data_IF_655936722599
#
_entry.id   IF_655936722599
#
_cell.length_a   1.000
_cell.length_b   1.000
_cell.length_c   1.000
_cell.angle_alpha   90.00
_cell.angle_beta   90.00
_cell.angle_gamma   90.00
#
_symmetry.space_group_name_H-M   'P 1'
#
loop_
_entity.id
_entity.type
_entity.pdbx_description
1 polymer ?
#
# COMPACT_ATOMS: atom_id res chain seq x y z
N UNK A 1 -8.77 16.28 34.47
CA UNK A 1 -7.88 15.53 33.42
C UNK A 1 -7.68 16.20 31.89
N UNK A 2 -6.94 17.08 31.96
CA UNK A 2 -6.50 18.16 30.44
C UNK A 2 -5.98 16.77 29.44
N UNK A 3 -6.94 16.82 28.58
CA UNK A 3 -6.27 15.68 27.50
C UNK A 3 -5.59 16.34 26.26
N UNK A 4 -4.01 16.55 27.04
CA UNK A 4 -3.30 17.31 25.96
C UNK A 4 -3.20 16.40 24.77
N UNK A 5 -3.50 16.63 23.34
CA UNK A 5 -3.09 16.35 22.38
C UNK A 5 -1.85 16.05 21.91
N UNK A 6 -0.90 15.07 22.52
CA UNK A 6 0.13 14.81 22.09
C UNK A 6 0.57 14.77 21.19
N UNK A 7 0.54 15.64 19.93
CA UNK A 7 1.39 15.47 18.45
C UNK A 7 3.02 15.22 18.62
N UNK A 8 3.36 14.03 19.26
CA UNK A 8 4.47 13.41 19.27
C UNK A 8 4.94 13.23 17.42
N UNK A 9 6.33 13.52 17.51
CA UNK A 9 6.46 13.80 16.45
C UNK A 9 6.80 12.53 15.99
N UNK A 10 6.30 12.26 14.38
CA UNK A 10 6.07 11.12 13.75
C UNK A 10 8.03 10.61 13.16
N UNK A 11 8.55 11.80 13.04
CA UNK A 11 9.49 11.58 12.38
C UNK A 11 10.21 13.00 11.66
N UNK A 12 11.41 13.22 11.15
CA UNK A 12 11.78 14.12 10.35
C UNK A 12 11.28 14.13 8.85
N UNK A 13 10.91 15.00 8.83
CA UNK A 13 10.66 15.13 6.84
C UNK A 13 11.73 14.96 5.94
N UNK A 14 11.54 14.09 4.89
CA UNK A 14 12.92 13.41 3.76
C UNK A 14 12.90 14.85 3.38
N UNK A 15 12.27 16.08 3.00
CA UNK A 15 12.22 17.23 2.29
C UNK A 15 13.12 18.60 2.99
N UNK A 16 11.91 18.70 3.71
CA UNK A 16 12.65 20.12 4.83
C UNK A 16 13.62 19.92 6.46
N UNK A 17 13.46 18.60 6.20
CA UNK A 17 14.32 18.02 8.03
C UNK A 17 13.65 18.49 9.01
N UNK A 18 12.22 19.48 8.54
CA UNK A 18 11.44 19.32 10.22
C UNK A 18 11.13 18.25 10.51
N UNK A 19 10.06 18.33 11.62
CA UNK A 19 9.56 17.21 12.42
C UNK A 19 7.94 17.09 11.50
N UNK A 20 7.57 16.32 11.57
CA UNK A 20 5.92 15.70 10.84
C UNK A 20 5.13 15.28 11.76
N UNK A 21 3.83 16.02 11.85
CA UNK A 21 3.16 15.77 12.62
C UNK A 21 1.69 15.20 12.47
N UNK A 22 1.33 14.76 13.51
CA UNK A 22 0.05 14.17 12.75
C UNK A 22 -1.32 15.38 12.53
N UNK A 23 -2.11 15.03 11.49
CA UNK A 23 -2.92 16.45 11.54
C UNK A 23 -4.06 15.61 11.04
N UNK A 24 -5.25 15.78 10.85
CA UNK A 24 -6.68 15.53 10.76
C UNK A 24 -6.80 14.60 9.39
N UNK A 25 -6.36 15.18 8.17
CA UNK A 25 -6.33 14.54 7.17
C UNK A 25 -5.09 13.39 6.75
N UNK A 26 -4.30 13.92 7.22
CA UNK A 26 -2.83 13.09 6.94
C UNK A 26 -1.62 13.55 7.94
N UNK A 27 -0.42 13.01 7.86
CA UNK A 27 0.55 13.68 8.86
C UNK A 27 1.12 14.85 7.55
N UNK A 28 1.78 15.68 8.24
CA UNK A 28 2.29 17.03 7.99
C UNK A 28 3.90 17.53 7.70
N UNK A 29 4.69 17.63 7.20
CA UNK A 29 5.58 18.48 7.61
C UNK A 29 4.87 19.55 8.34
N UNK A 30 5.93 20.02 9.65
CA UNK A 30 5.58 21.27 10.46
C UNK A 30 5.87 22.66 10.05
N UNK A 31 6.90 22.21 9.10
CA UNK A 31 7.21 23.60 7.81
C UNK A 31 6.49 23.65 6.61
N UNK A 32 5.32 23.19 6.92
CA UNK A 32 4.35 23.31 5.87
C UNK A 32 3.53 24.41 5.49
N UNK A 33 3.57 25.31 5.94
CA UNK A 33 3.67 27.19 5.84
C UNK A 33 4.84 27.71 5.80
N UNK A 34 5.71 27.07 5.58
CA UNK A 34 7.30 27.23 5.22
C UNK A 34 7.59 27.39 3.86
N UNK A 35 7.03 26.35 3.14
CA UNK A 35 6.92 26.37 1.94
C UNK A 35 7.15 24.78 1.54
N UNK A 36 7.20 24.09 2.55
CA UNK A 36 7.05 22.33 2.70
C UNK A 36 5.73 21.27 2.19
N UNK A 37 5.67 21.58 0.91
CA UNK A 37 4.42 20.56 0.75
C UNK A 37 4.88 19.02 0.87
N UNK A 38 5.29 18.82 2.12
CA UNK A 38 5.67 17.48 2.02
C UNK A 38 4.21 17.17 3.08
N UNK A 39 2.95 15.72 2.39
CA UNK A 39 2.07 15.60 3.12
C UNK A 39 1.89 13.32 2.87
N UNK A 40 1.95 12.75 4.20
CA UNK A 40 1.37 11.39 3.80
C UNK A 40 -0.26 11.52 4.70
N UNK A 41 -0.88 11.03 3.25
CA UNK A 41 -2.39 11.19 4.00
C UNK A 41 -2.14 9.73 4.51
N UNK A 42 -3.45 9.92 5.37
CA UNK A 42 -3.57 8.65 6.88
C UNK A 42 -4.47 7.60 6.01
N UNK A 43 -5.27 8.32 4.90
CA UNK A 43 -5.82 7.35 4.02
C UNK A 43 -5.57 6.88 2.61
N UNK A 44 -4.69 5.91 2.03
CA UNK A 44 -4.41 5.88 0.64
C UNK A 44 -5.43 4.44 0.61
N UNK A 45 -5.56 4.33 -0.75
CA UNK A 45 -6.12 3.06 -1.47
C UNK A 45 -7.21 2.23 -0.80
N UNK A 46 -8.16 3.12 -0.13
CA UNK A 46 -9.46 2.59 0.83
C UNK A 46 -8.59 2.03 2.37
N UNK A 47 -7.18 2.38 2.37
CA UNK A 47 -6.57 1.88 3.34
C UNK A 47 -6.13 2.48 4.53
N UNK A 48 -6.88 2.55 5.73
CA UNK A 48 -5.52 3.97 6.58
C UNK A 48 -4.15 3.13 7.66
N UNK A 49 -3.80 4.81 6.91
CA UNK A 49 -2.11 4.44 7.51
C UNK A 49 -1.94 4.70 9.00
N UNK A 50 -1.52 3.94 9.90
CA UNK A 50 -1.27 3.87 11.22
C UNK A 50 0.43 4.61 11.37
N UNK A 51 0.06 5.52 12.63
CA UNK A 51 1.01 6.50 12.54
C UNK A 51 2.56 5.32 12.89
N UNK A 52 2.49 4.15 13.42
CA UNK A 52 3.92 3.23 13.54
C UNK A 52 4.24 3.36 11.88
N UNK A 53 3.37 2.73 10.87
CA UNK A 53 3.81 2.86 9.29
C UNK A 53 4.35 4.53 9.15
N UNK A 54 3.64 5.53 9.54
CA UNK A 54 4.23 6.92 8.86
C UNK A 54 5.49 6.94 9.62
N UNK A 55 6.09 6.50 10.76
CA UNK A 55 7.28 6.00 11.55
C UNK A 55 8.36 5.84 10.44
N UNK A 56 7.74 4.31 10.28
CA UNK A 56 8.71 3.60 9.13
C UNK A 56 9.06 4.27 7.98
N UNK A 57 7.93 4.50 7.37
CA UNK A 57 7.97 5.49 6.43
C UNK A 57 9.27 6.85 6.08
N UNK A 58 9.44 7.26 7.41
CA UNK A 58 9.79 8.81 7.66
C UNK A 58 11.52 8.02 8.09
N UNK A 59 11.76 6.86 8.81
CA UNK A 59 12.95 6.61 9.57
C UNK A 59 13.87 5.51 8.16
N UNK A 60 12.74 4.93 7.42
CA UNK A 60 13.48 4.15 6.75
C UNK A 60 13.35 4.25 5.09
N UNK A 61 12.76 5.49 4.58
CA UNK A 61 12.10 6.13 3.57
C UNK A 61 11.44 5.19 2.89
N UNK A 62 10.71 3.74 3.79
CA UNK A 62 9.89 3.09 2.78
C UNK A 62 9.16 2.04 4.17
N UNK A 63 8.02 1.99 4.03
CA UNK A 63 7.41 0.78 4.72
C UNK A 63 7.52 -0.48 4.92
N UNK A 64 7.05 -1.47 5.83
CA UNK A 64 6.53 -2.62 5.06
C UNK A 64 5.50 -2.97 3.98
N UNK A 65 4.90 -4.47 3.77
CA UNK A 65 4.18 -4.51 2.86
C UNK A 65 2.74 -4.38 3.99
N UNK A 66 1.89 -3.51 3.25
CA UNK A 66 0.53 -3.16 3.45
C UNK A 66 -0.14 -4.08 2.61
N UNK A 67 -0.91 -4.32 3.48
CA UNK A 67 -2.01 -5.96 3.18
C UNK A 67 -3.32 -4.91 2.64
N UNK A 68 -3.58 -5.55 1.81
CA UNK A 68 -5.19 -5.09 1.24
C UNK A 68 -5.71 -3.46 0.73
N UNK A 69 -4.25 -3.40 -0.18
CA UNK A 69 -5.02 -1.76 -0.56
C UNK A 69 -5.65 -2.13 -1.54
N UNK A 70 -6.95 -1.52 -2.29
CA UNK A 70 -8.11 -1.26 -3.25
C UNK A 70 -7.67 -0.70 -4.03
N UNK A 71 -7.50 -1.19 -5.21
CA UNK A 71 -7.26 -0.49 -6.61
C UNK A 71 -9.00 0.16 -7.13
N UNK A 72 -8.91 1.42 -8.01
CA UNK A 72 -10.03 2.52 -8.62
C UNK A 72 -11.14 0.58 -9.20
N UNK A 73 -10.22 -1.25 -9.83
CA UNK A 73 -10.90 -1.35 -10.48
C UNK A 73 -11.79 -2.51 -9.02
N UNK A 74 -11.49 -2.64 -7.77
CA UNK A 74 -12.54 -3.07 -6.69
C UNK A 74 -11.16 -4.44 -6.60
N UNK A 75 -9.64 -4.71 -7.08
CA UNK A 75 -8.72 -5.67 -7.30
C UNK A 75 -8.44 -4.97 -5.12
N UNK A 76 -7.87 -6.37 -4.66
CA UNK A 76 -7.28 -6.09 -3.53
C UNK A 76 -5.66 -6.22 -3.82
N UNK A 77 -4.54 -5.78 -3.34
CA UNK A 77 -2.97 -5.98 -3.63
C UNK A 77 -2.67 -5.51 -2.44
N UNK A 78 -1.29 -5.92 -2.45
CA UNK A 78 -0.59 -6.10 -1.52
C UNK A 78 0.60 -4.90 -1.91
N UNK A 79 1.28 -3.85 -1.27
CA UNK A 79 2.24 -3.22 -1.93
C UNK A 79 2.75 -2.19 -0.64
N UNK A 80 4.07 -2.09 -0.76
CA UNK A 80 5.28 -0.94 -0.21
C UNK A 80 4.72 -0.12 -0.34
N UNK A 81 5.19 1.20 0.88
CA UNK A 81 5.09 2.84 0.58
C UNK A 81 6.46 3.47 0.66
N UNK A 82 7.12 3.90 -0.69
CA UNK A 82 8.02 4.13 -0.32
C UNK A 82 8.03 5.87 -0.80
N UNK A 83 8.64 6.65 -0.02
CA UNK A 83 8.89 7.98 -0.22
C UNK A 83 10.09 8.23 -1.14
N UNK A 84 9.74 8.92 -2.03
CA UNK A 84 10.45 9.04 -3.30
C UNK A 84 10.66 10.67 -3.26
N UNK A 85 11.48 11.63 -3.50
CA UNK A 85 11.18 13.02 -3.89
C UNK A 85 10.50 13.93 -3.08
N UNK A 86 9.96 13.55 -1.52
CA UNK A 86 8.91 14.11 -1.00
C UNK A 86 7.30 13.44 -1.08
N UNK A 87 7.23 12.48 -2.64
CA UNK A 87 6.08 12.24 -2.55
C UNK A 87 5.75 10.38 -2.14
N UNK A 88 4.74 10.10 -1.69
CA UNK A 88 4.55 9.03 -1.16
C UNK A 88 4.06 8.03 -2.65
N UNK A 89 5.09 7.03 -2.69
CA UNK A 89 4.55 6.48 -4.20
C UNK A 89 4.50 5.01 -3.49
N UNK A 90 3.57 4.15 -4.61
CA UNK A 90 3.50 2.60 -4.35
C UNK A 90 4.64 1.53 -4.83
N UNK A 91 5.93 1.14 -4.25
CA UNK A 91 6.71 0.13 -4.60
C UNK A 91 5.87 -1.23 -4.13
N UNK A 92 5.98 -1.90 -5.71
CA UNK A 92 5.42 -3.30 -5.67
C UNK A 92 6.84 -4.50 -5.79
N UNK A 93 7.37 -4.85 -4.77
CA UNK A 93 8.44 -5.74 -4.75
C UNK A 93 7.75 -7.34 -5.52
N UNK A 94 7.94 -7.07 -7.28
CA UNK A 94 7.60 -8.15 -7.79
C UNK A 94 6.96 -9.55 -7.10
N UNK A 95 6.71 -10.19 -6.27
CA UNK A 95 6.67 -11.48 -5.40
C UNK A 95 5.47 -11.73 -4.98
N UNK A 96 4.64 -10.33 -4.43
CA UNK A 96 3.28 -10.97 -3.55
C UNK A 96 2.05 -10.25 -4.23
N UNK A 97 1.93 -10.16 -5.49
CA UNK A 97 0.61 -9.34 -5.86
C UNK A 97 -0.61 -10.09 -6.58
N UNK A 98 -0.36 -11.70 -5.93
CA UNK A 98 -1.35 -12.51 -6.53
C UNK A 98 -1.79 -13.62 -5.49
N UNK A 99 -2.54 -13.24 -5.04
CA UNK A 99 -3.20 -14.29 -3.75
C UNK A 99 -3.01 -15.43 -4.50
N UNK A 100 -2.08 -16.09 -4.36
CA UNK A 100 -1.84 -17.28 -4.69
C UNK A 100 -2.85 -18.80 -4.00
N UNK A 101 -3.93 -18.65 -4.51
CA UNK A 101 -5.06 -19.59 -4.05
C UNK A 101 -5.13 -21.33 -4.30
N UNK A 102 -4.12 -21.53 -4.43
CA UNK A 102 -3.37 -23.01 -4.81
C UNK A 102 -2.29 -22.98 -5.98
N UNK A 103 -1.89 -24.12 -5.89
CA UNK A 103 -1.21 -24.83 -7.11
C UNK A 103 -2.15 -25.07 -8.63
N UNK A 104 -1.44 -24.83 -9.71
CA UNK A 104 -2.20 -25.63 -10.33
C UNK A 104 -2.09 -27.29 -10.67
N UNK A 105 -3.04 -28.03 -11.28
CA UNK A 105 -2.83 -29.42 -11.37
C UNK A 105 -2.50 -29.53 -12.77
N UNK A 106 -2.27 -28.52 -13.62
CA UNK A 106 -2.30 -29.01 -15.39
C UNK A 106 -0.33 -28.60 -15.47
N UNK A 107 -0.49 -27.24 -14.27
CA UNK A 107 1.37 -26.90 -14.19
C UNK A 107 1.82 -27.32 -12.88
N UNK A 108 1.73 -26.96 -11.86
CA UNK A 108 2.16 -26.53 -10.61
C UNK A 108 2.47 -25.46 -10.14
N UNK A 109 2.01 -24.70 -11.51
CA UNK A 109 2.48 -23.02 -10.83
C UNK A 109 1.38 -22.48 -10.09
N UNK A 110 1.37 -21.42 -9.77
CA UNK A 110 0.48 -20.67 -9.17
C UNK A 110 -1.12 -20.25 -9.60
N UNK A 111 -2.32 -20.51 -8.79
CA UNK A 111 -3.42 -20.07 -9.36
C UNK A 111 -3.96 -18.55 -8.48
N UNK A 112 -4.34 -17.63 -9.72
CA UNK A 112 -4.57 -16.43 -8.88
C UNK A 112 -6.06 -16.00 -9.16
N UNK A 113 -6.45 -15.42 -7.93
CA UNK A 113 -8.18 -14.84 -8.29
C UNK A 113 -7.89 -13.54 -9.47
N UNK A 114 -8.97 -13.77 -9.89
CA UNK A 114 -9.37 -12.10 -10.90
C UNK A 114 -10.68 -11.85 -10.59
N UNK A 115 -11.29 -10.75 -10.91
CA UNK A 115 -12.55 -10.51 -10.91
C UNK A 115 -13.47 -11.04 -11.27
N UNK A 116 -12.89 -12.20 -12.59
CA UNK A 116 -13.84 -12.47 -13.47
C UNK A 116 -13.64 -14.25 -13.68
N UNK A 117 -13.20 -14.95 -12.87
CA UNK A 117 -12.64 -16.11 -12.16
C UNK A 117 -10.72 -16.65 -11.78
N UNK A 118 -10.59 -17.45 -11.59
CA UNK A 118 -9.13 -18.15 -11.20
C UNK A 118 -8.72 -18.31 -12.51
N UNK A 119 -7.41 -18.24 -12.69
CA UNK A 119 -6.49 -18.25 -13.52
C UNK A 119 -5.36 -18.75 -12.89
N UNK A 120 -4.40 -19.29 -14.06
CA UNK A 120 -2.74 -19.85 -13.87
C UNK A 120 -2.28 -18.48 -14.59
N UNK A 121 -0.77 -18.10 -13.39
CA UNK A 121 0.11 -17.47 -13.87
C UNK A 121 0.97 -17.63 -14.87
N UNK A 122 0.67 -18.98 -15.34
CA UNK A 122 1.28 -19.79 -16.53
C UNK A 122 0.73 -19.84 -17.97
N UNK A 123 -0.17 -18.67 -17.84
CA UNK A 123 -0.96 -18.78 -19.40
C UNK A 123 0.21 -18.50 -20.56
N UNK A 124 0.73 -17.41 -20.00
CA UNK A 124 1.38 -16.90 -21.22
C UNK A 124 2.79 -18.43 -21.36
N UNK A 125 2.91 -19.77 -20.68
CA UNK A 125 3.52 -20.43 -21.12
C UNK A 125 2.94 -21.80 -21.51
N UNK A 126 1.61 -21.74 -21.97
CA UNK A 126 0.74 -22.21 -22.57
C UNK A 126 -0.08 -23.03 -21.58
N UNK A 127 -0.20 -22.70 -20.08
CA UNK A 127 -0.92 -23.83 -19.59
C UNK A 127 -2.50 -22.31 -19.23
N UNK A 128 -3.75 -23.57 -19.97
CA UNK A 128 -4.91 -22.59 -20.72
C UNK A 128 -6.12 -22.61 -18.96
N UNK A 129 -5.19 -23.14 -17.83
CA UNK A 129 -6.09 -23.15 -16.68
C UNK A 129 -6.76 -21.97 -16.15
N UNK A 130 -7.92 -22.00 -16.42
CA UNK A 130 -8.91 -20.57 -15.87
C UNK A 130 -10.23 -21.53 -15.75
N UNK A 131 -10.47 -21.06 -14.40
CA UNK A 131 -12.19 -21.57 -13.69
C UNK A 131 -12.82 -20.28 -13.34
N UNK A 132 -13.93 -19.83 -14.34
CA UNK A 132 -14.82 -18.59 -14.26
C UNK A 132 -15.68 -18.74 -13.04
N UNK A 133 -15.91 -17.58 -12.66
CA UNK A 133 -16.85 -17.40 -11.25
C UNK A 133 -17.72 -17.06 -11.93
N UNK A 134 -19.41 -18.34 -12.12
CA UNK A 134 -20.11 -18.28 -12.82
C UNK A 134 -21.30 -17.24 -12.52
N UNK A 135 -21.19 -16.00 -12.97
CA UNK A 135 -22.26 -15.22 -12.78
C UNK A 135 -23.72 -15.63 -12.99
N UNK A 136 -24.54 -16.60 -11.89
CA UNK A 136 -25.60 -16.60 -12.00
C UNK A 136 -26.29 -15.64 -12.68
N UNK A 137 -26.93 -15.32 -13.58
CA UNK A 137 -28.06 -13.94 -14.04
C UNK A 137 -29.21 -14.38 -13.34
#
# INVERSE_FOLDING_TARGET
MILQANQDPLGKCPICGKEVIEGNKGYGCSGYKEGCKFVIWKEIAEKKITPAQAKVLLAKGKTGIIKGFKSKKGNKFDAVLQLKDGKVEFWFDNDNTKQAIGKCPLCGKDITESAKGYGCIGYKEGCKFVIWKEIAG
#
